data_IF_508699483709
#
_entry.id   IF_508699483709
#
_cell.length_a   1.000
_cell.length_b   1.000
_cell.length_c   1.000
_cell.angle_alpha   90.00
_cell.angle_beta   90.00
_cell.angle_gamma   90.00
#
_symmetry.space_group_name_H-M   'P 1'
#
loop_
_entity.id
_entity.type
_entity.pdbx_description
1 polymer ?
#
# COMPACT_ATOMS: atom_id res chain seq x y z
N UNK A 1 12.63 -10.37 -18.24
CA UNK A 1 13.06 -8.98 -17.26
C UNK A 1 14.74 -9.83 -16.73
N UNK A 2 15.63 -9.22 -16.36
CA UNK A 2 16.93 -9.62 -15.33
C UNK A 2 16.27 -9.50 -14.08
N UNK A 3 16.71 -10.60 -13.65
CA UNK A 3 16.77 -11.03 -11.76
C UNK A 3 17.19 -9.76 -11.19
N UNK A 4 18.13 -8.81 -11.66
CA UNK A 4 18.65 -7.80 -11.07
C UNK A 4 17.37 -6.37 -10.79
N UNK A 5 16.81 -6.64 -11.78
CA UNK A 5 16.01 -5.53 -12.36
C UNK A 5 14.68 -5.63 -11.47
N UNK A 6 14.11 -7.37 -11.23
CA UNK A 6 13.00 -8.02 -10.58
C UNK A 6 13.58 -7.45 -9.25
N UNK A 7 14.53 -7.63 -8.52
CA UNK A 7 14.85 -7.09 -6.93
C UNK A 7 15.53 -5.58 -7.01
N UNK A 8 15.56 -4.38 -7.87
CA UNK A 8 15.46 -3.28 -7.78
C UNK A 8 13.72 -2.64 -8.08
N UNK A 9 13.61 -3.49 -9.04
CA UNK A 9 11.88 -2.88 -8.72
C UNK A 9 10.88 -3.44 -7.24
N UNK A 10 11.29 -4.27 -6.85
CA UNK A 10 10.73 -5.31 -5.57
C UNK A 10 11.18 -3.84 -4.48
N UNK A 11 12.36 -3.88 -4.23
CA UNK A 11 13.16 -2.93 -3.28
C UNK A 11 12.56 -1.38 -3.38
N UNK A 12 12.09 -1.09 -4.64
CA UNK A 12 11.43 0.20 -4.92
C UNK A 12 10.34 0.46 -4.11
N UNK A 13 9.78 -0.49 -5.11
CA UNK A 13 7.64 -0.79 -4.53
C UNK A 13 8.29 -0.66 -3.45
N UNK A 14 8.56 -1.44 -2.09
CA UNK A 14 8.96 -1.56 -0.79
C UNK A 14 8.85 -0.73 0.00
N UNK A 15 10.26 0.27 -0.91
CA UNK A 15 10.58 1.18 0.19
C UNK A 15 9.21 1.84 0.78
N UNK A 16 8.22 2.35 -0.13
CA UNK A 16 6.93 3.45 0.08
C UNK A 16 5.96 2.77 1.22
N UNK A 17 5.62 1.93 0.91
CA UNK A 17 4.82 0.92 2.09
C UNK A 17 5.80 0.85 3.48
N UNK A 18 6.98 0.24 3.26
CA UNK A 18 7.70 0.67 4.96
C UNK A 18 7.93 1.83 5.23
N UNK A 19 8.15 2.63 4.56
CA UNK A 19 8.05 4.38 5.34
C UNK A 19 6.84 4.34 5.46
N UNK A 20 5.73 4.74 5.13
CA UNK A 20 4.34 4.73 5.21
C UNK A 20 4.04 4.22 6.40
N UNK A 21 3.70 2.54 6.68
CA UNK A 21 3.66 1.91 7.53
C UNK A 21 4.30 2.30 8.35
N UNK A 22 5.77 2.07 8.65
CA UNK A 22 6.46 2.93 10.03
C UNK A 22 6.01 4.44 10.97
N UNK A 23 5.67 5.55 9.76
CA UNK A 23 5.26 6.71 10.07
C UNK A 23 3.95 6.55 10.55
N UNK A 24 3.17 5.42 10.37
CA UNK A 24 1.83 5.51 10.90
C UNK A 24 1.62 5.21 12.24
N UNK A 25 2.38 4.28 12.55
CA UNK A 25 2.93 3.38 13.37
C UNK A 25 3.58 4.29 14.87
N UNK A 26 4.47 5.16 14.27
CA UNK A 26 4.69 6.32 15.44
C UNK A 26 4.17 7.36 15.18
N UNK A 27 2.84 7.73 14.68
CA UNK A 27 2.24 9.01 14.95
C UNK A 27 0.55 8.33 14.94
N UNK A 28 0.27 7.12 15.34
CA UNK A 28 -1.58 6.90 15.04
C UNK A 28 -2.53 7.40 15.72
N UNK A 29 -2.23 8.62 16.51
CA UNK A 29 -3.02 9.18 17.21
C UNK A 29 -3.11 10.33 16.16
N UNK A 30 -2.45 10.76 15.12
CA UNK A 30 -2.84 11.60 13.70
C UNK A 30 -3.67 11.10 12.73
N UNK A 31 -3.41 9.97 13.06
CA UNK A 31 -4.05 8.42 11.65
C UNK A 31 -5.42 8.15 12.33
N UNK A 32 -5.41 8.29 13.32
CA UNK A 32 -6.87 8.22 13.92
C UNK A 32 -8.15 9.15 13.66
N UNK A 33 -7.60 10.37 13.24
CA UNK A 33 -8.76 11.49 13.19
C UNK A 33 -8.05 12.07 11.65
N UNK A 34 -7.99 11.09 10.90
CA UNK A 34 -8.19 11.17 9.35
C UNK A 34 -9.16 11.34 8.81
N UNK A 35 -9.12 12.20 7.77
CA UNK A 35 -10.58 12.26 7.28
C UNK A 35 -11.00 11.17 6.21
N UNK A 36 -10.14 10.23 5.67
CA UNK A 36 -10.16 8.69 5.31
C UNK A 36 -10.51 7.68 5.54
N UNK A 37 -9.81 7.91 7.10
CA UNK A 37 -10.24 6.49 8.44
C UNK A 37 -12.09 7.03 8.57
N UNK A 38 -11.97 8.28 9.42
CA UNK A 38 -12.91 9.05 9.16
C UNK A 38 -14.26 8.27 8.58
N UNK A 39 -14.19 8.30 7.15
CA UNK A 39 -15.00 8.14 6.21
C UNK A 39 -15.09 6.77 5.98
N UNK A 40 -14.17 5.78 6.28
CA UNK A 40 -14.07 4.46 5.96
C UNK A 40 -15.05 4.16 7.53
N UNK A 41 -14.91 4.58 8.49
CA UNK A 41 -15.74 4.21 9.64
C UNK A 41 -17.00 4.33 9.22
N UNK A 42 -17.37 5.67 9.10
CA UNK A 42 -18.78 5.86 8.64
C UNK A 42 -19.27 4.80 7.83
N UNK A 43 -18.68 4.88 6.48
CA UNK A 43 -19.24 3.67 5.32
C UNK A 43 -19.46 2.60 6.17
N UNK A 44 -18.42 2.15 6.78
CA UNK A 44 -18.49 0.63 7.90
C UNK A 44 -19.62 0.01 8.61
N UNK A 45 -20.76 1.83 9.20
CA UNK A 45 -21.22 1.69 9.88
C UNK A 45 -20.79 1.67 11.69
N UNK A 46 -19.13 2.05 11.52
CA UNK A 46 -18.50 2.16 13.02
C UNK A 46 -18.03 0.49 13.82
N UNK A 47 -18.71 -0.76 13.08
CA UNK A 47 -18.40 -1.94 13.45
C UNK A 47 -16.68 -1.85 14.05
N UNK A 48 -15.69 -1.26 13.43
CA UNK A 48 -14.50 -0.87 13.83
C UNK A 48 -14.35 0.51 14.21
N UNK A 49 -13.28 0.81 15.57
CA UNK A 49 -13.15 1.77 16.04
C UNK A 49 -12.06 2.63 14.63
N UNK A 50 -12.14 3.54 15.10
CA UNK A 50 -10.86 4.65 14.12
C UNK A 50 -9.56 4.12 14.66
N UNK A 51 -9.36 3.40 15.67
CA UNK A 51 -8.07 3.63 16.22
C UNK A 51 -7.72 1.97 15.77
N UNK A 52 -8.52 1.46 15.47
CA UNK A 52 -7.90 -0.49 15.49
C UNK A 52 -7.71 0.02 13.58
N UNK A 53 -8.67 0.96 12.90
CA UNK A 53 -8.46 0.92 11.07
C UNK A 53 -6.81 1.62 11.18
N UNK A 54 -6.71 2.38 11.63
CA UNK A 54 -5.58 3.13 11.81
C UNK A 54 -4.42 1.82 12.16
N UNK A 55 -4.71 1.45 13.26
CA UNK A 55 -3.43 0.25 13.29
C UNK A 55 -3.65 -1.09 11.85
N UNK A 56 -4.79 -1.25 11.81
CA UNK A 56 -4.66 -2.35 10.51
C UNK A 56 -4.11 -1.44 9.02
N UNK A 57 -4.32 -0.46 9.14
CA UNK A 57 -3.53 0.04 7.86
C UNK A 57 -2.19 0.38 7.94
N UNK A 58 -1.68 0.76 8.96
CA UNK A 58 -0.01 0.62 9.11
C UNK A 58 0.43 -0.53 8.94
N UNK A 59 -0.12 -1.80 9.78
CA UNK A 59 0.47 -3.06 9.58
C UNK A 59 0.06 -3.65 7.99
N UNK A 60 -1.02 -3.31 7.32
CA UNK A 60 -0.91 -3.47 5.71
C UNK A 60 -0.17 -3.19 4.98
N UNK A 61 0.54 -1.97 5.35
CA UNK A 61 1.74 -1.08 4.71
C UNK A 61 2.90 -1.63 5.29
N UNK A 62 3.42 -1.67 6.49
CA UNK A 62 4.72 -2.61 6.91
C UNK A 62 4.86 -3.39 6.45
N UNK A 63 4.00 -4.49 7.07
CA UNK A 63 4.19 -5.97 6.66
C UNK A 63 3.86 -6.60 5.05
N UNK A 64 3.05 -5.81 4.59
CA UNK A 64 3.15 -5.66 3.25
C UNK A 64 4.27 -5.32 2.21
N UNK A 65 4.68 -4.53 2.57
CA UNK A 65 6.24 -3.77 2.44
C UNK A 65 7.23 -4.99 2.63
N UNK A 66 7.42 -5.08 3.73
CA UNK A 66 8.60 -6.00 3.97
C UNK A 66 8.25 -7.53 3.38
N UNK A 67 7.02 -7.95 3.57
CA UNK A 67 6.49 -8.99 2.54
C UNK A 67 7.35 -9.49 1.29
N UNK A 68 6.92 -8.04 0.65
CA UNK A 68 7.49 -7.71 -0.95
C UNK A 68 8.74 -7.26 -0.68
N UNK A 69 9.79 -6.73 0.20
CA UNK A 69 11.03 -6.65 0.19
C UNK A 69 11.53 -8.10 0.29
N UNK A 70 11.64 -9.28 0.97
CA UNK A 70 11.70 -10.21 1.16
C UNK A 70 11.33 -11.25 0.24
N UNK A 71 10.98 -10.44 -0.43
CA UNK A 71 9.85 -11.50 -1.57
C UNK A 71 9.37 -13.24 -0.98
N UNK A 72 8.50 -13.01 0.13
CA UNK A 72 7.51 -13.80 0.53
C UNK A 72 6.37 -13.74 -0.01
N UNK A 73 6.00 -14.74 0.00
CA UNK A 73 4.69 -14.73 -0.75
C UNK A 73 3.91 -13.39 -1.43
N UNK A 74 4.96 -13.23 -2.33
CA UNK A 74 5.20 -11.63 -2.66
C UNK A 74 3.51 -11.87 -3.74
N UNK A 75 2.44 -12.61 -4.71
CA UNK A 75 2.09 -12.52 -5.33
C UNK A 75 0.52 -12.28 -4.50
N UNK A 76 0.51 -12.77 -3.16
CA UNK A 76 -0.28 -12.52 -2.17
C UNK A 76 0.00 -11.09 -1.16
N UNK A 77 1.18 -11.03 -1.10
CA UNK A 77 1.18 -9.72 -0.41
C UNK A 77 0.64 -8.39 -1.52
N UNK A 78 1.15 -8.52 -2.69
CA UNK A 78 1.16 -7.68 -3.72
C UNK A 78 -0.51 -7.07 -4.32
N UNK A 79 -0.98 -8.89 -3.96
CA UNK A 79 -2.74 -8.61 -3.91
C UNK A 79 -3.45 -8.22 -2.93
N UNK A 80 -2.87 -8.12 -1.87
CA UNK A 80 -3.66 -7.27 -0.88
C UNK A 80 -3.09 -5.64 -0.71
N UNK A 81 -1.83 -5.95 -1.05
CA UNK A 81 -1.55 -4.35 -1.31
C UNK A 81 -2.23 -3.06 -1.93
N UNK A 82 -2.54 -4.10 -3.25
CA UNK A 82 -3.17 -3.54 -4.21
C UNK A 82 -4.91 -3.47 -4.06
N UNK A 83 -5.42 -3.65 -3.40
CA UNK A 83 -6.46 -3.47 -2.01
C UNK A 83 -6.79 -2.92 -1.87
N UNK A 84 -5.63 -2.76 -0.80
CA UNK A 84 -5.65 -1.54 0.21
C UNK A 84 -5.38 0.26 -0.59
N UNK A 85 -4.30 -0.09 -1.78
CA UNK A 85 -4.14 0.90 -2.95
C UNK A 85 -5.42 1.85 -3.09
N UNK A 86 -5.98 0.68 -3.46
CA UNK A 86 -7.30 1.21 -4.60
C UNK A 86 -8.55 1.78 -3.75
N UNK A 87 -8.54 1.28 -2.16
CA UNK A 87 -9.61 1.76 -0.92
C UNK A 87 -9.02 3.04 -0.30
N UNK A 88 -7.42 3.51 -0.35
CA UNK A 88 -6.65 4.85 -0.26
C UNK A 88 -7.20 5.56 -1.25
N UNK A 89 -7.27 5.06 -2.67
CA UNK A 89 -7.49 6.48 -3.89
C UNK A 89 -9.05 6.65 -3.08
N UNK A 90 -9.64 5.85 -3.24
CA UNK A 90 -11.41 6.03 -2.87
C UNK A 90 -11.35 7.21 -1.79
N UNK A 91 -11.50 6.78 -0.45
CA UNK A 91 -11.16 7.30 0.99
C UNK A 91 -10.16 8.30 1.18
N UNK A 92 -9.11 8.41 0.74
CA UNK A 92 -8.19 9.29 0.81
C UNK A 92 -7.89 10.28 -0.25
N UNK A 93 -8.06 10.22 -1.31
CA UNK A 93 -7.53 11.26 -2.37
C UNK A 93 -8.59 11.08 -3.90
N UNK A 94 -9.81 11.12 -3.29
CA UNK A 94 -11.01 11.67 -3.83
C UNK A 94 -10.91 12.82 -4.47
N UNK A 95 -9.85 13.08 -5.38
CA UNK A 95 -9.89 14.56 -6.04
C UNK A 95 -10.97 15.52 -6.65
N UNK A 96 -11.94 14.47 -7.29
CA UNK A 96 -12.79 14.89 -8.15
C UNK A 96 -13.58 15.74 -6.89
N UNK A 97 -13.89 15.81 -5.01
CA UNK A 97 -14.24 16.47 -4.40
C UNK A 97 -13.87 17.31 -3.37
N UNK A 98 -12.78 17.61 -4.34
CA UNK A 98 -11.49 18.68 -3.38
C UNK A 98 -11.83 19.92 -4.70
N UNK A 99 -11.45 21.49 -4.43
CA UNK A 99 -11.24 22.30 -4.88
C UNK A 99 -9.96 22.60 -4.43
N UNK A 100 -9.48 24.14 -5.67
CA UNK A 100 -8.10 24.72 -5.49
C UNK A 100 -7.57 23.82 -5.22
N UNK A 101 -5.96 24.30 -4.29
CA UNK A 101 -4.85 23.70 -4.27
C UNK A 101 -5.09 21.93 -3.58
N UNK A 102 -5.91 22.28 -3.20
CA UNK A 102 -6.50 20.51 -2.27
C UNK A 102 -6.43 19.62 -3.54
N UNK A 103 -7.37 20.18 -4.53
CA UNK A 103 -7.95 19.37 -5.79
C UNK A 103 -6.68 19.15 -6.23
N UNK A 104 -5.39 19.48 -6.66
CA UNK A 104 -4.15 19.62 -7.47
C UNK A 104 -3.53 18.59 -6.48
N UNK A 105 -3.40 18.98 -5.02
CA UNK A 105 -2.17 17.75 -4.45
C UNK A 105 -2.95 16.32 -4.19
N UNK A 106 -3.95 16.21 -3.65
CA UNK A 106 -4.87 14.92 -4.10
C UNK A 106 -4.85 14.39 -5.71
N UNK A 107 -4.99 15.05 -6.38
CA UNK A 107 -4.62 14.57 -8.02
C UNK A 107 -3.53 13.68 -8.36
N UNK A 108 -2.48 14.76 -7.83
CA UNK A 108 -1.28 13.58 -7.66
C UNK A 108 -0.61 12.33 -7.22
N UNK A 109 -1.16 12.93 -5.65
CA UNK A 109 -1.52 11.69 -5.21
C UNK A 109 -2.52 10.45 -5.70
N UNK A 110 -3.77 10.28 -6.25
CA UNK A 110 -4.38 9.77 -6.88
C UNK A 110 -3.16 9.11 -8.06
N UNK A 111 -3.20 9.79 -9.18
CA UNK A 111 -2.15 9.15 -10.37
C UNK A 111 -0.79 8.46 -9.57
N UNK A 112 0.38 8.87 -8.53
CA UNK A 112 0.93 8.12 -8.44
C UNK A 112 0.55 7.25 -7.36
N UNK A 113 -0.69 6.79 -6.71
CA UNK A 113 -0.84 5.17 -6.23
C UNK A 113 -1.42 4.53 -7.51
N UNK A 114 -1.96 5.18 -8.69
CA UNK A 114 -2.10 4.28 -9.61
C UNK A 114 -0.89 3.55 -10.31
N UNK A 115 0.32 4.37 -10.47
CA UNK A 115 1.74 3.90 -10.87
C UNK A 115 2.01 2.97 -9.94
N UNK A 116 1.36 3.12 -8.75
CA UNK A 116 2.11 1.97 -7.55
C UNK A 116 1.41 0.77 -7.93
N UNK A 117 -0.32 0.80 -8.28
CA UNK A 117 -1.02 -0.74 -7.93
C UNK A 117 -0.02 -1.37 -9.81
N UNK A 118 -0.13 -0.16 -10.83
CA UNK A 118 0.68 -0.81 -11.77
C UNK A 118 1.77 -1.60 -11.75
N UNK A 119 2.89 -1.29 -10.74
CA UNK A 119 4.42 -1.77 -9.94
C UNK A 119 3.91 -3.07 -9.32
N UNK A 120 2.75 -2.89 -8.97
CA UNK A 120 2.35 -4.62 -8.11
C UNK A 120 1.98 -5.45 -8.79
N UNK A 121 1.01 -4.87 -9.74
CA UNK A 121 0.48 -5.73 -11.24
C UNK A 121 1.39 -6.58 -11.73
N UNK A 122 2.65 -5.85 -11.98
CA UNK A 122 3.72 -6.37 -12.80
C UNK A 122 4.48 -7.49 -11.60
N UNK A 123 4.25 -7.14 -10.18
CA UNK A 123 5.04 -8.25 -9.51
C UNK A 123 4.41 -9.42 -9.33
N UNK A 124 2.78 -9.43 -9.47
CA UNK A 124 2.15 -10.75 -9.29
C UNK A 124 2.12 -11.42 -10.57
N UNK A 125 2.66 -10.51 -11.73
CA UNK A 125 2.67 -11.50 -13.27
C UNK A 125 3.87 -11.93 -13.60
N UNK A 126 4.45 -11.70 -12.84
CA UNK A 126 6.63 -11.65 -13.39
C UNK A 126 6.82 -12.55 -12.32
N UNK A 127 6.57 -12.67 -11.15
CA UNK A 127 6.50 -13.09 -9.53
C UNK A 127 7.59 -12.37 -8.80
N UNK A 128 8.46 -13.00 -8.07
CA UNK A 128 9.48 -12.30 -7.05
C UNK A 128 10.79 -12.63 -7.49
N UNK A 129 10.92 -13.10 -8.39
CA UNK A 129 12.26 -13.12 -9.14
C UNK A 129 13.28 -14.30 -8.63
N UNK A 130 14.42 -14.33 -8.83
CA UNK A 130 15.44 -15.52 -8.36
C UNK A 130 15.86 -14.90 -7.19
N UNK A 131 16.11 -13.92 -6.72
CA UNK A 131 16.37 -13.18 -5.49
C UNK A 131 15.10 -12.74 -4.28
N UNK A 132 14.71 -14.26 -4.08
CA UNK A 132 13.65 -14.39 -3.76
C UNK A 132 13.37 -15.50 -2.28
N UNK A 133 12.91 -15.57 -1.20
CA UNK A 133 12.66 -16.73 -0.17
C UNK A 133 11.46 -17.18 -0.81
N UNK A 134 10.25 -16.88 -1.53
CA UNK A 134 9.43 -17.24 -2.82
C UNK A 134 10.45 -18.48 -3.58
N UNK A 135 11.38 -18.15 -3.86
CA UNK A 135 12.26 -18.93 -5.07
C UNK A 135 13.19 -20.25 -4.33
N UNK A 136 13.78 -19.35 -3.49
CA UNK A 136 14.16 -20.33 -2.47
C UNK A 136 13.41 -21.19 -1.59
N UNK A 137 12.26 -21.28 -1.39
CA UNK A 137 11.09 -22.34 -1.05
C UNK A 137 10.67 -22.94 -2.09
N UNK A 138 11.05 -22.63 -3.57
CA UNK A 138 9.77 -22.96 -4.52
C UNK A 138 8.87 -22.77 -4.64
N UNK A 139 8.08 -21.50 -4.01
CA UNK A 139 7.18 -21.55 -4.29
C UNK A 139 7.16 -19.96 -5.63
N UNK A 140 7.86 -20.50 -6.51
CA UNK A 140 7.62 -18.72 -7.51
C UNK A 140 6.62 -19.28 -8.55
#
# INVERSE_FOLDING_TARGET
>A
MSDSANLAARVLTSIVFIVFGYLQFTNIGSYTTNAAIVKFVGVTGGVLSPTVIAYLVAAIDLFGGLLILVGFQTRWAASVLIIFVVLTLIFAHPFWTFEGPSRAANQVQFYKNLAIIGALLFLIVLGPGRYSLDNRFGRS
#
